data_IF_762602083787
#
_entry.id   IF_762602083787
#
_cell.length_a   1.000
_cell.length_b   1.000
_cell.length_c   1.000
_cell.angle_alpha   90.00
_cell.angle_beta   90.00
_cell.angle_gamma   90.00
#
_symmetry.space_group_name_H-M   'P 1'
#
loop_
_entity.id
_entity.type
_entity.pdbx_description
1 polymer ?
#
# COMPACT_ATOMS: atom_id res chain seq x y z
N UNK A 1 -11.67 17.11 6.71
CA UNK A 1 -12.51 15.79 7.04
C UNK A 1 -11.90 15.36 8.38
N UNK A 2 -12.91 14.63 9.31
CA UNK A 2 -13.01 14.38 10.45
C UNK A 2 -13.19 12.65 10.96
N UNK A 3 -12.33 11.28 11.65
CA UNK A 3 -12.47 9.98 11.38
C UNK A 3 -13.88 10.11 12.14
N UNK A 4 -14.70 9.44 11.19
CA UNK A 4 -16.33 9.05 12.03
C UNK A 4 -16.44 7.44 13.06
N UNK A 5 -15.25 6.89 12.15
CA UNK A 5 -15.56 5.12 12.96
C UNK A 5 -14.74 4.31 11.88
N UNK A 6 -14.63 3.25 12.63
CA UNK A 6 -14.09 2.06 12.07
C UNK A 6 -14.48 1.00 11.67
N UNK A 7 -15.77 0.94 12.34
CA UNK A 7 -16.73 -0.26 11.94
C UNK A 7 -18.06 0.24 11.00
N UNK A 8 -18.45 -0.76 10.20
CA UNK A 8 -19.44 -0.16 9.35
C UNK A 8 -20.65 0.45 10.33
N UNK A 9 -20.65 0.26 11.36
CA UNK A 9 -21.24 0.14 12.11
C UNK A 9 -21.46 2.15 12.17
N UNK A 10 -20.48 2.85 11.76
CA UNK A 10 -20.09 4.29 12.42
C UNK A 10 -19.57 4.73 11.26
N UNK A 11 -20.46 4.27 9.87
CA UNK A 11 -19.46 4.55 8.26
C UNK A 11 -18.15 4.37 8.33
N UNK A 12 -17.07 3.74 9.12
CA UNK A 12 -16.14 3.11 8.05
C UNK A 12 -16.20 1.87 7.60
N UNK A 13 -15.63 0.80 6.80
CA UNK A 13 -15.38 0.09 6.13
C UNK A 13 -14.48 -1.48 6.80
N UNK A 14 -14.10 -1.36 7.79
CA UNK A 14 -13.38 -2.21 8.17
C UNK A 14 -13.74 -3.54 8.57
N UNK A 15 -14.77 -4.21 8.80
CA UNK A 15 -15.40 -5.00 9.15
C UNK A 15 -16.29 -5.25 7.73
N UNK A 16 -15.97 -4.20 6.37
CA UNK A 16 -17.83 -3.84 5.77
C UNK A 16 -17.01 -5.62 4.96
N UNK A 17 -18.07 -6.00 3.78
CA UNK A 17 -18.44 -7.07 2.59
C UNK A 17 -16.76 -6.88 1.90
N UNK A 18 -16.07 -5.82 1.62
CA UNK A 18 -15.35 -5.41 0.30
C UNK A 18 -13.73 -5.91 1.74
N UNK A 19 -13.73 -5.44 2.58
CA UNK A 19 -12.25 -6.05 3.73
C UNK A 19 -12.66 -7.30 3.61
N UNK A 20 -13.45 -8.26 4.21
CA UNK A 20 -13.51 -9.23 4.46
C UNK A 20 -13.50 -10.24 3.53
N UNK A 21 -13.75 -10.10 2.31
CA UNK A 21 -13.47 -10.69 1.05
C UNK A 21 -12.02 -10.17 0.22
N UNK A 22 -11.41 -9.22 1.07
CA UNK A 22 -10.06 -9.12 0.71
C UNK A 22 -8.96 -10.10 1.46
N UNK A 23 -9.66 -10.17 2.41
CA UNK A 23 -8.97 -11.31 3.67
C UNK A 23 -8.71 -12.46 2.94
N UNK A 24 -10.22 -13.02 2.37
CA UNK A 24 -10.92 -14.42 2.19
C UNK A 24 -9.82 -14.72 0.65
N UNK A 25 -9.57 -13.63 -0.02
CA UNK A 25 -9.12 -14.01 -1.34
C UNK A 25 -7.44 -13.80 -0.69
N UNK A 26 -6.94 -13.07 -0.01
CA UNK A 26 -5.50 -13.45 -0.08
C UNK A 26 -5.05 -14.87 0.85
N UNK A 27 -5.81 -15.24 1.67
CA UNK A 27 -5.85 -16.85 2.80
C UNK A 27 -5.82 -17.50 1.73
N UNK A 28 -7.11 -17.67 0.39
CA UNK A 28 -7.07 -18.69 -0.92
C UNK A 28 -6.01 -18.69 -1.84
N UNK A 29 -5.66 -17.13 -2.21
CA UNK A 29 -4.14 -17.26 -2.84
C UNK A 29 -3.03 -17.80 -2.40
N UNK A 30 -3.20 -17.87 -0.58
CA UNK A 30 -1.74 -17.93 -0.29
C UNK A 30 -1.48 -19.52 -0.21
N UNK A 31 -3.14 -20.18 0.04
CA UNK A 31 -2.61 -21.56 0.05
C UNK A 31 -3.30 -22.10 -1.35
N UNK A 32 -3.38 -21.79 -2.20
CA UNK A 32 -3.63 -22.05 -3.57
C UNK A 32 -1.97 -22.34 -4.43
N UNK A 33 -1.68 -20.68 -4.62
CA UNK A 33 -1.22 -20.63 -5.28
C UNK A 33 0.74 -19.85 -4.83
N UNK A 34 1.39 -20.31 -3.58
CA UNK A 34 2.68 -19.68 -2.81
C UNK A 34 2.96 -20.95 -2.39
N UNK A 35 4.04 -20.81 -2.88
CA UNK A 35 5.21 -22.19 -2.05
C UNK A 35 4.58 -22.31 -0.46
N UNK A 36 4.61 -23.63 -0.48
CA UNK A 36 3.75 -23.60 1.24
C UNK A 36 4.84 -23.21 2.41
N UNK A 37 6.38 -22.99 1.96
CA UNK A 37 6.69 -22.52 3.21
C UNK A 37 6.59 -20.69 3.74
N UNK A 38 5.64 -20.18 2.40
CA UNK A 38 5.32 -18.47 2.56
C UNK A 38 4.86 -18.28 3.27
N UNK A 39 3.73 -18.88 4.19
CA UNK A 39 2.98 -18.82 5.13
C UNK A 39 3.75 -18.42 6.71
N UNK A 40 4.80 -19.17 6.50
CA UNK A 40 5.76 -18.71 7.73
C UNK A 40 6.75 -17.58 7.17
N UNK A 41 6.87 -17.00 6.48
CA UNK A 41 7.95 -16.04 6.67
C UNK A 41 7.22 -14.43 6.90
N UNK A 42 8.16 -14.10 7.46
CA UNK A 42 8.62 -12.41 7.72
C UNK A 42 9.09 -11.99 6.44
N UNK A 43 8.29 -10.61 6.55
CA UNK A 43 9.02 -9.52 5.42
C UNK A 43 9.98 -9.84 4.91
N UNK A 44 11.19 -9.81 5.83
CA UNK A 44 12.81 -9.56 5.46
C UNK A 44 12.97 -11.07 4.60
N UNK A 45 12.40 -12.37 5.33
CA UNK A 45 12.43 -13.39 3.97
C UNK A 45 11.55 -13.59 2.97
N UNK A 46 10.67 -12.86 2.89
CA UNK A 46 9.94 -12.98 1.44
C UNK A 46 10.14 -12.00 0.69
N UNK A 47 10.51 -11.11 1.52
CA UNK A 47 11.06 -9.89 0.26
C UNK A 47 12.61 -10.33 -1.16
N UNK A 48 13.45 -11.15 -0.39
CA UNK A 48 14.71 -11.57 -1.20
C UNK A 48 13.91 -12.62 -2.48
N UNK A 49 12.78 -13.30 -1.93
CA UNK A 49 12.26 -14.65 -2.88
C UNK A 49 12.03 -14.37 -4.50
N UNK A 50 11.40 -13.18 -4.70
CA UNK A 50 11.34 -13.09 -6.10
C UNK A 50 13.14 -13.26 -7.00
N UNK A 51 13.74 -12.36 -6.21
CA UNK A 51 15.42 -12.80 -7.19
C UNK A 51 16.26 -13.62 -7.20
N UNK A 52 15.12 -14.81 -6.49
CA UNK A 52 16.24 -15.77 -6.48
C UNK A 52 15.40 -16.84 -7.47
N UNK A 53 14.30 -16.75 -8.26
CA UNK A 53 13.74 -17.17 -9.23
C UNK A 53 12.73 -18.30 -8.88
N UNK A 54 12.28 -18.28 -7.59
CA UNK A 54 11.74 -19.76 -7.12
C UNK A 54 9.96 -19.63 -7.60
N UNK A 55 9.46 -18.05 -7.88
CA UNK A 55 8.26 -17.93 -8.05
C UNK A 55 7.96 -17.02 -9.45
N UNK A 56 7.13 -17.37 -10.02
CA UNK A 56 6.65 -16.83 -11.17
C UNK A 56 6.37 -14.89 -11.02
N UNK A 57 5.71 -14.80 -9.82
CA UNK A 57 4.84 -13.41 -10.07
C UNK A 57 4.97 -13.45 -8.15
N UNK A 58 4.91 -12.14 -8.11
CA UNK A 58 5.12 -11.34 -6.40
C UNK A 58 3.72 -10.30 -6.54
N UNK A 59 2.54 -10.22 -6.02
CA UNK A 59 0.98 -9.43 -5.95
C UNK A 59 1.50 -8.59 -5.48
N UNK A 60 2.63 -8.08 -4.83
CA UNK A 60 3.01 -6.80 -4.22
C UNK A 60 4.38 -6.66 -3.99
N UNK A 61 4.52 -5.55 -4.48
CA UNK A 61 6.23 -5.34 -4.42
C UNK A 61 6.33 -3.97 -3.25
N UNK A 62 7.78 -4.41 -3.11
CA UNK A 62 8.15 -2.97 -2.04
C UNK A 62 9.88 -2.86 -3.24
N UNK A 63 9.74 -0.98 -3.01
CA UNK A 63 11.15 -0.70 -3.96
C UNK A 63 12.25 -1.04 -3.29
N UNK A 64 12.39 -1.33 -1.93
CA UNK A 64 13.81 -1.51 -1.32
C UNK A 64 14.26 -2.96 -1.56
N UNK A 65 13.55 -3.75 -2.24
CA UNK A 65 13.93 -5.27 -3.09
C UNK A 65 14.55 -5.04 -4.21
N UNK A 66 14.07 -3.98 -5.26
CA UNK A 66 14.49 -3.83 -6.38
C UNK A 66 16.10 -3.58 -6.96
N UNK A 67 16.77 -3.10 -6.22
CA UNK A 67 18.09 -3.15 -6.36
C UNK A 67 18.70 -4.19 -6.46
N UNK A 68 18.17 -4.98 -5.57
CA UNK A 68 19.12 -6.48 -4.97
C UNK A 68 17.93 -7.25 -6.09
N UNK A 69 17.05 -7.19 -7.08
CA UNK A 69 16.17 -7.74 -8.26
C UNK A 69 16.83 -7.69 -9.08
N UNK A 70 17.93 -6.82 -10.01
CA UNK A 70 18.64 -6.17 -11.19
C UNK A 70 20.13 -6.85 -10.76
N UNK A 71 20.10 -7.30 -10.02
CA UNK A 71 21.73 -7.51 -9.77
C UNK A 71 22.44 -8.75 -11.13
N UNK A 72 23.24 -8.57 -11.60
CA UNK A 72 24.20 -9.36 -12.21
C UNK A 72 24.39 -10.65 -12.07
N UNK A 73 24.21 -11.90 -12.85
CA UNK A 73 24.66 -13.71 -12.35
C UNK A 73 23.12 -13.83 -11.37
N UNK A 74 22.50 -13.12 -11.56
CA UNK A 74 21.18 -14.04 -10.68
C UNK A 74 20.23 -14.97 -11.58
N UNK A 75 19.59 -15.87 -11.22
CA UNK A 75 18.74 -16.22 -12.01
C UNK A 75 17.48 -15.54 -12.91
N UNK A 76 17.36 -14.24 -12.31
CA UNK A 76 16.21 -14.12 -12.93
C UNK A 76 16.83 -12.47 -13.92
N UNK A 77 17.79 -12.68 -14.16
CA UNK A 77 18.84 -11.71 -14.76
C UNK A 77 19.40 -12.06 -16.04
N UNK A 78 18.76 -11.73 -17.48
CA UNK A 78 19.73 -12.47 -18.21
C UNK A 78 21.25 -12.17 -18.04
N UNK A 79 22.15 -12.51 -19.52
CA UNK A 79 23.36 -12.64 -19.44
C UNK A 79 23.41 -11.09 -20.05
N UNK A 80 23.01 -10.49 -20.86
CA UNK A 80 22.70 -8.72 -20.97
C UNK A 80 22.92 -8.21 -20.04
N UNK A 81 22.35 -8.53 -18.74
CA UNK A 81 21.63 -7.37 -17.63
C UNK A 81 20.10 -7.34 -17.77
N UNK A 82 19.59 -7.78 -18.89
CA UNK A 82 18.03 -7.35 -18.65
C UNK A 82 17.61 -8.53 -17.86
N UNK A 83 16.29 -7.95 -16.88
CA UNK A 83 15.50 -8.66 -15.88
C UNK A 83 14.92 -9.15 -16.81
N UNK A 84 14.65 -10.79 -16.76
CA UNK A 84 13.49 -11.60 -16.62
C UNK A 84 11.96 -11.15 -16.24
N UNK A 85 12.04 -10.59 -15.33
CA UNK A 85 10.52 -10.23 -14.79
C UNK A 85 10.25 -8.88 -15.48
N UNK A 86 8.78 -8.16 -15.18
CA UNK A 86 8.12 -7.19 -15.42
C UNK A 86 7.60 -6.85 -14.23
N UNK A 87 7.51 -5.47 -14.25
CA UNK A 87 6.35 -4.76 -13.30
C UNK A 87 5.31 -4.76 -13.87
N UNK A 88 3.66 -4.86 -13.32
CA UNK A 88 2.48 -5.08 -14.32
C UNK A 88 1.56 -4.05 -12.94
N UNK A 89 0.44 -3.39 -14.00
CA UNK A 89 -0.33 -2.84 -13.03
C UNK A 89 -1.41 -4.05 -11.81
N UNK A 90 -1.72 -3.89 -10.97
CA UNK A 90 -1.95 -5.30 -10.05
C UNK A 90 -3.35 -5.35 -10.51
N UNK A 91 -3.30 -7.00 -10.27
CA UNK A 91 -5.28 -7.43 -10.37
C UNK A 91 -6.35 -6.92 -9.72
N UNK A 92 -7.25 -6.90 -10.08
CA UNK A 92 -8.37 -5.61 -9.39
C UNK A 92 -9.24 -7.33 -8.80
N UNK A 93 -9.95 -6.71 -7.55
CA UNK A 93 -10.83 -7.57 -6.75
C UNK A 93 -12.35 -7.16 -7.49
N UNK A 94 -13.72 -8.29 -7.25
CA UNK A 94 -14.84 -7.50 -7.83
C UNK A 94 -15.11 -6.32 -6.75
N UNK A 95 -14.94 -6.12 -5.93
CA UNK A 95 -15.29 -4.49 -4.90
C UNK A 95 -14.57 -2.95 -5.41
N UNK A 96 -13.48 -3.17 -6.54
CA UNK A 96 -12.64 -2.63 -6.96
C UNK A 96 -13.19 -1.73 -8.50
N UNK A 97 -13.36 -0.57 -8.10
CA UNK A 97 -13.86 0.23 -9.30
C UNK A 97 -13.30 1.57 -9.62
N UNK A 98 -13.34 2.08 -11.14
CA UNK A 98 -12.22 3.19 -11.82
C UNK A 98 -12.32 4.20 -10.46
N UNK A 99 -11.18 5.00 -10.14
CA UNK A 99 -10.95 5.73 -9.43
C UNK A 99 -10.14 5.35 -7.68
N UNK A 100 -10.61 4.06 -7.43
CA UNK A 100 -9.99 3.71 -6.60
C UNK A 100 -8.22 3.49 -6.02
N UNK A 101 -7.91 3.66 -5.19
CA UNK A 101 -6.48 3.30 -4.80
C UNK A 101 -6.44 1.93 -4.99
N UNK A 102 -5.42 1.35 -5.53
CA UNK A 102 -4.45 0.31 -5.64
C UNK A 102 -3.84 -0.57 -4.30
N UNK A 103 -3.25 0.85 -3.89
CA UNK A 103 -2.37 0.27 -2.87
C UNK A 103 -1.78 1.67 -1.65
N UNK A 104 -0.72 1.84 -1.33
CA UNK A 104 -0.45 2.69 -1.05
C UNK A 104 1.10 2.94 -1.25
N UNK A 105 1.52 3.98 -0.80
CA UNK A 105 3.13 4.77 -1.10
C UNK A 105 3.87 5.30 0.00
N UNK A 106 4.41 4.97 0.99
CA UNK A 106 5.22 5.08 1.85
C UNK A 106 6.23 6.30 1.48
N UNK A 107 5.77 7.69 1.94
CA UNK A 107 6.16 8.82 1.45
C UNK A 107 7.95 9.16 2.59
N UNK A 108 9.04 8.89 2.34
CA UNK A 108 9.64 9.05 3.36
C UNK A 108 9.98 10.42 3.59
N UNK A 109 9.80 11.02 5.00
CA UNK A 109 9.73 12.70 5.01
C UNK A 109 10.66 13.01 6.13
N UNK A 110 11.49 14.33 6.20
CA UNK A 110 12.15 14.81 7.00
C UNK A 110 11.80 15.49 8.24
N UNK A 111 11.27 15.22 9.28
CA UNK A 111 10.66 15.42 10.62
C UNK A 111 11.58 16.02 11.23
N UNK A 112 11.52 17.67 11.75
CA UNK A 112 12.21 19.03 13.04
C UNK A 112 11.37 18.60 13.79
N UNK A 113 11.80 18.28 15.04
CA UNK A 113 10.89 18.44 16.06
C UNK A 113 11.05 20.10 16.84
N UNK A 114 9.72 20.13 17.28
CA UNK A 114 9.20 21.71 17.89
C UNK A 114 10.42 22.05 18.82
N UNK A 115 10.61 21.09 19.44
CA UNK A 115 11.29 21.21 20.84
C UNK A 115 12.92 20.86 20.56
N UNK A 116 13.10 20.96 19.21
CA UNK A 116 14.79 20.87 18.08
C UNK A 116 15.11 22.36 18.90
N UNK A 117 16.54 22.37 19.25
CA UNK A 117 17.53 23.89 19.24
C UNK A 117 17.72 24.25 17.91
N UNK A 118 17.07 25.95 17.76
CA UNK A 118 17.24 26.47 16.40
C UNK A 118 18.52 26.18 16.01
N UNK A 119 19.71 26.08 16.40
CA UNK A 119 20.92 25.82 15.67
C UNK A 119 20.80 24.30 15.11
N UNK A 120 20.50 23.06 16.24
CA UNK A 120 20.61 22.14 15.39
C UNK A 120 19.44 21.76 14.47
N UNK A 121 18.41 22.35 14.34
CA UNK A 121 17.11 22.47 14.17
C UNK A 121 17.65 23.07 12.62
N UNK A 122 18.09 24.32 12.30
CA UNK A 122 18.66 25.09 11.02
C UNK A 122 19.94 23.52 10.31
N UNK A 123 21.08 22.79 11.40
CA UNK A 123 21.71 22.35 10.83
C UNK A 123 20.89 20.52 9.79
N UNK A 124 19.83 20.25 10.83
CA UNK A 124 18.98 19.16 10.02
C UNK A 124 18.79 19.54 8.63
N UNK A 125 18.25 20.85 8.91
CA UNK A 125 17.59 21.23 7.68
C UNK A 125 18.59 21.46 6.71
N UNK A 126 19.59 21.76 6.27
CA UNK A 126 21.00 22.03 5.46
C UNK A 126 20.99 20.69 5.04
N UNK A 127 21.08 19.48 5.93
CA UNK A 127 21.51 18.04 5.72
C UNK A 127 20.31 17.56 5.34
N UNK A 128 19.09 17.80 5.57
CA UNK A 128 18.10 17.30 4.14
C UNK A 128 17.96 17.65 3.09
N UNK A 129 17.87 19.39 3.20
CA UNK A 129 18.34 19.85 1.82
C UNK A 129 19.26 19.07 1.10
N UNK A 130 20.77 18.93 1.73
CA UNK A 130 21.89 18.13 0.96
C UNK A 130 21.89 16.63 0.52
N UNK A 131 20.89 15.73 1.31
CA UNK A 131 20.46 14.38 0.89
C UNK A 131 19.56 14.58 -0.31
N UNK A 132 18.56 15.59 -0.68
CA UNK A 132 17.33 16.00 -1.35
C UNK A 132 17.63 16.52 -2.75
N UNK A 133 19.21 17.09 -2.74
CA UNK A 133 19.36 17.96 -3.81
C UNK A 133 19.61 17.29 -5.28
N UNK A 134 19.86 18.14 -6.25
CA UNK A 134 19.46 16.73 -7.30
C UNK A 134 20.31 15.92 -7.52
N UNK A 135 21.50 16.36 -7.52
CA UNK A 135 22.92 15.48 -7.58
C UNK A 135 23.27 14.12 -6.85
N UNK A 136 23.15 14.59 -5.36
CA UNK A 136 22.51 13.44 -4.57
C UNK A 136 21.66 12.60 -4.57
N UNK A 137 21.04 13.27 -4.73
CA UNK A 137 19.48 12.19 -5.44
C UNK A 137 19.44 11.25 -6.57
N UNK A 138 20.35 11.76 -7.62
CA UNK A 138 20.30 10.63 -8.65
C UNK A 138 21.38 10.04 -8.29
N UNK A 139 22.51 10.09 -7.55
CA UNK A 139 23.45 9.08 -7.30
C UNK A 139 22.84 7.94 -6.41
N UNK A 140 22.45 8.59 -5.64
CA UNK A 140 20.89 7.12 -4.28
C UNK A 140 20.18 7.01 -5.15
N UNK A 141 19.55 7.03 -6.22
CA UNK A 141 18.92 6.77 -6.74
C UNK A 141 19.10 5.63 -7.48
N UNK A 142 19.95 5.64 -8.06
CA UNK A 142 21.17 4.61 -8.96
C UNK A 142 21.83 3.18 -8.53
N UNK A 143 21.72 3.62 -6.93
CA UNK A 143 22.40 2.36 -5.74
C UNK A 143 21.15 2.14 -5.40
N UNK A 144 20.08 2.32 -4.66
CA UNK A 144 18.18 2.29 -3.81
C UNK A 144 17.27 1.99 -4.65
N UNK A 145 17.23 2.33 -6.19
CA UNK A 145 16.25 2.76 -6.44
C UNK A 145 15.25 3.23 -5.99
N UNK A 146 15.66 4.06 -5.38
CA UNK A 146 14.45 5.09 -4.28
C UNK A 146 14.07 6.31 -4.65
N UNK A 147 13.32 7.04 -5.47
CA UNK A 147 13.05 8.47 -5.91
C UNK A 147 13.03 9.41 -4.94
N UNK A 148 13.40 10.52 -4.40
CA UNK A 148 13.10 11.69 -3.90
C UNK A 148 12.04 12.52 -4.73
N UNK A 149 12.93 12.99 -6.06
CA UNK A 149 12.74 14.30 -6.90
C UNK A 149 11.98 13.28 -8.70
N UNK A 150 11.26 14.17 -8.90
CA UNK A 150 10.52 14.18 -10.29
C UNK A 150 12.04 14.65 -11.19
N UNK A 151 12.99 15.49 -10.95
CA UNK A 151 14.27 16.32 -11.93
C UNK A 151 15.43 14.95 -11.64
N UNK A 152 15.12 13.36 -10.71
CA UNK A 152 16.38 12.59 -10.62
C UNK A 152 15.65 11.62 -11.89
N UNK A 153 14.44 11.75 -11.54
CA UNK A 153 13.07 10.23 -12.23
C UNK A 153 13.44 10.56 -13.78
N UNK A 154 13.64 12.07 -14.23
CA UNK A 154 13.62 12.61 -15.45
C UNK A 154 15.21 12.82 -16.17
N UNK A 155 15.94 12.67 -15.22
CA UNK A 155 17.42 12.75 -15.67
C UNK A 155 17.74 11.59 -17.20
N UNK A 156 18.59 11.75 -17.37
CA UNK A 156 18.83 11.05 -19.22
C UNK A 156 19.48 9.71 -18.43
N UNK A 157 20.15 9.70 -17.60
CA UNK A 157 21.14 7.89 -17.13
C UNK A 157 20.03 7.16 -16.57
N UNK A 158 18.50 7.62 -15.93
CA UNK A 158 17.60 6.74 -16.13
C UNK A 158 16.90 6.47 -17.43
N UNK A 159 16.70 7.10 -17.93
CA UNK A 159 16.42 6.71 -19.68
C UNK A 159 17.27 5.09 -20.36
N UNK A 160 18.71 5.71 -20.03
CA UNK A 160 19.22 4.83 -20.43
C UNK A 160 19.19 3.36 -19.51
N UNK A 161 18.79 3.69 -18.43
CA UNK A 161 19.12 2.48 -17.46
C UNK A 161 17.37 1.60 -17.68
N UNK A 162 16.87 2.57 -17.74
CA UNK A 162 15.25 2.08 -18.06
C UNK A 162 15.43 0.17 -18.33
N UNK A 163 15.79 -0.09 -19.55
CA UNK A 163 15.30 -1.25 -19.82
C UNK A 163 16.21 -2.28 -18.82
N UNK A 164 17.10 -2.03 -17.76
CA UNK A 164 17.60 -2.99 -16.55
C UNK A 164 16.75 -3.18 -15.58
N UNK A 165 15.77 -2.38 -15.76
CA UNK A 165 14.91 -2.17 -14.28
C UNK A 165 13.31 -2.68 -14.23
N UNK A 166 13.18 -3.35 -15.61
CA UNK A 166 11.91 -4.05 -14.88
C UNK A 166 10.70 -3.58 -15.15
N UNK A 167 10.27 -2.26 -15.80
CA UNK A 167 9.53 -1.81 -16.09
C UNK A 167 9.18 0.02 -14.85
N UNK A 168 10.23 -0.35 -13.93
CA UNK A 168 9.96 0.84 -12.71
C UNK A 168 9.98 2.19 -13.27
N UNK A 169 10.87 2.16 -14.36
CA UNK A 169 10.87 4.10 -14.79
C UNK A 169 9.82 4.78 -14.75
N UNK A 170 9.50 3.17 -16.43
CA UNK A 170 7.83 3.52 -16.94
C UNK A 170 6.68 3.60 -15.99
N UNK A 171 7.05 2.50 -14.90
CA UNK A 171 5.93 3.11 -13.81
C UNK A 171 5.91 4.34 -12.94
N UNK A 172 6.78 4.48 -12.35
CA UNK A 172 7.16 5.76 -12.05
C UNK A 172 7.01 7.10 -12.71
N UNK A 173 7.06 7.08 -14.08
CA UNK A 173 6.48 8.40 -15.04
C UNK A 173 5.50 8.42 -15.84
N UNK A 174 4.79 7.29 -15.65
CA UNK A 174 3.32 7.42 -15.73
C UNK A 174 2.36 7.69 -14.60
N UNK A 175 1.04 7.96 -15.13
CA UNK A 175 0.15 8.49 -14.29
C UNK A 175 -0.48 7.03 -12.97
N UNK A 176 0.10 6.07 -13.36
CA UNK A 176 -0.45 5.29 -12.88
C UNK A 176 0.50 5.08 -11.35
N UNK A 177 1.12 5.98 -11.03
CA UNK A 177 1.74 6.35 -9.35
C UNK A 177 0.85 6.65 -8.55
N UNK A 178 -0.22 7.68 -9.25
CA UNK A 178 -0.96 8.56 -8.57
C UNK A 178 -2.30 7.36 -7.99
N UNK A 179 -2.12 6.50 -8.40
CA UNK A 179 -3.42 4.90 -8.14
C UNK A 179 -2.75 5.02 -6.71
N UNK A 180 -1.62 4.69 -6.08
CA UNK A 180 -0.91 4.69 -5.22
C UNK A 180 -0.83 5.74 -3.74
N UNK A 181 -0.75 6.87 -4.37
CA UNK A 181 -0.87 8.59 -3.89
C UNK A 181 -1.89 9.31 -3.98
N UNK A 182 -2.41 9.77 -3.01
CA UNK A 182 -2.09 10.04 -1.80
C UNK A 182 -3.06 8.62 -0.85
N UNK A 183 -2.24 8.35 0.22
CA UNK A 183 -2.97 7.57 1.54
C UNK A 183 -3.84 8.08 2.03
N UNK A 184 -4.86 8.86 1.90
CA UNK A 184 -5.73 10.24 2.91
C UNK A 184 -5.53 10.94 3.41
N UNK A 185 -6.71 11.57 4.22
CA UNK A 185 -6.25 11.98 5.60
C UNK A 185 -5.32 11.26 6.49
N UNK A 186 -4.38 11.81 7.51
CA UNK A 186 -3.43 11.02 8.60
C UNK A 186 -4.70 10.54 9.47
N UNK A 187 -4.52 9.30 9.69
CA UNK A 187 -5.15 8.77 10.27
C UNK A 187 -5.23 8.75 12.01
N UNK A 188 -5.69 9.28 12.77
CA UNK A 188 -4.98 9.63 14.27
C UNK A 188 -4.43 8.37 15.17
N UNK A 189 -3.45 8.89 15.40
CA UNK A 189 -2.77 7.64 16.38
C UNK A 189 -2.80 6.46 15.40
N UNK A 190 -2.11 6.65 14.25
CA UNK A 190 -1.75 5.62 13.53
C UNK A 190 -0.71 4.35 13.67
N UNK A 191 0.43 4.80 14.60
CA UNK A 191 0.83 4.17 15.11
C UNK A 191 0.52 2.90 16.10
N UNK A 192 -0.58 3.70 16.91
CA UNK A 192 -1.44 2.51 17.70
C UNK A 192 -2.42 1.72 16.83
N UNK A 193 -3.07 2.56 16.03
CA UNK A 193 -3.92 1.68 15.26
C UNK A 193 -3.67 0.71 14.12
N UNK A 194 -2.10 0.53 13.79
CA UNK A 194 -1.12 -0.19 12.84
C UNK A 194 -1.07 -1.22 13.67
N UNK A 195 -0.84 -1.13 14.78
CA UNK A 195 -0.47 -2.48 15.40
C UNK A 195 -1.79 -3.47 15.83
N UNK A 196 -2.89 -3.32 15.85
CA UNK A 196 -3.88 -4.05 15.48
C UNK A 196 -4.22 -4.71 14.70
N UNK A 197 -3.61 -3.79 13.36
CA UNK A 197 -3.91 -4.77 11.88
C UNK A 197 -3.22 -6.34 12.21
N UNK A 198 -1.56 -6.10 12.44
CA UNK A 198 -1.15 -6.92 12.00
C UNK A 198 -1.19 -8.20 13.17
N UNK A 199 -2.46 -7.81 14.36
CA UNK A 199 -2.99 -9.08 15.44
C UNK A 199 -4.13 -9.85 14.71
N UNK A 200 -5.11 -8.69 13.96
CA UNK A 200 -5.79 -9.48 13.50
C UNK A 200 -5.76 -10.18 12.06
N UNK A 201 -4.75 -10.05 11.28
CA UNK A 201 -4.55 -10.80 9.97
C UNK A 201 -4.03 -11.63 10.43
N UNK A 202 -2.97 -11.82 11.60
CA UNK A 202 -2.55 -13.20 12.20
C UNK A 202 -3.31 -14.01 12.67
N UNK A 203 -4.32 -13.41 13.19
CA UNK A 203 -5.75 -14.72 13.94
C UNK A 203 -6.69 -14.84 12.31
N UNK A 204 -6.69 -14.27 11.47
CA UNK A 204 -7.20 -14.63 10.18
C UNK A 204 -6.02 -15.61 9.38
N UNK A 205 -5.14 -15.67 9.71
CA UNK A 205 -4.27 -16.43 8.34
C UNK A 205 -3.62 -17.51 9.01
N UNK A 206 -3.69 -17.67 10.85
CA UNK A 206 -3.50 -18.75 11.33
C UNK A 206 -4.94 -19.76 11.40
N UNK A 207 -5.74 -19.37 11.07
CA UNK A 207 -7.22 -19.68 10.93
C UNK A 207 -7.77 -19.76 12.90
N UNK A 208 -7.35 -18.94 13.23
CA UNK A 208 -7.76 -19.10 14.88
C UNK A 208 -9.00 -18.26 14.47
N UNK A 209 -9.42 -17.57 14.07
CA UNK A 209 -10.86 -16.74 13.32
C UNK A 209 -11.34 -16.72 11.97
N UNK A 210 -11.95 -16.79 11.75
CA UNK A 210 -12.49 -16.51 10.30
C UNK A 210 -12.14 -14.88 9.71
N UNK A 211 -12.46 -14.74 8.69
CA UNK A 211 -12.22 -13.32 7.83
C UNK A 211 -12.66 -12.12 8.75
N UNK A 212 -14.18 -12.67 8.93
CA UNK A 212 -15.47 -11.54 9.57
C UNK A 212 -14.96 -11.36 10.40
N UNK A 213 -14.98 -12.62 11.54
CA UNK A 213 -14.34 -12.27 13.29
C UNK A 213 -13.10 -11.85 13.42
N UNK A 214 -12.46 -11.65 12.74
CA UNK A 214 -11.07 -11.07 12.98
C UNK A 214 -11.07 -9.36 12.06
N UNK A 215 -12.23 -9.29 10.72
CA UNK A 215 -12.16 -7.85 10.71
C UNK A 215 -13.23 -7.36 11.82
N UNK A 216 -14.46 -7.89 12.21
CA UNK A 216 -14.84 -7.56 13.51
C UNK A 216 -14.16 -6.99 15.06
N UNK A 217 -13.41 -7.64 15.09
CA UNK A 217 -12.25 -7.57 16.32
C UNK A 217 -11.64 -6.53 16.17
N UNK A 218 -10.79 -6.16 14.78
CA UNK A 218 -10.36 -5.49 14.42
C UNK A 218 -10.94 -3.91 14.68
N UNK A 219 -11.81 -3.78 13.99
CA UNK A 219 -12.82 -2.49 14.06
C UNK A 219 -13.23 -1.98 15.46
N UNK A 220 -13.85 -2.96 16.00
CA UNK A 220 -14.39 -2.64 17.67
C UNK A 220 -12.81 -2.61 18.60
N UNK A 221 -11.71 -3.09 18.36
CA UNK A 221 -10.65 -2.65 18.92
C UNK A 221 -10.16 -1.11 18.43
N UNK A 222 -10.04 -0.97 17.14
CA UNK A 222 -10.39 0.44 16.58
C UNK A 222 -11.07 1.28 17.25
N UNK A 223 -11.64 1.41 16.67
CA UNK A 223 -13.03 1.95 17.97
C UNK A 223 -12.93 2.60 19.17
N UNK A 224 -12.37 1.52 19.78
CA UNK A 224 -12.25 1.79 21.66
C UNK A 224 -10.71 3.08 21.66
N UNK A 225 -10.01 2.98 20.87
CA UNK A 225 -9.04 3.41 20.67
C UNK A 225 -9.39 5.14 20.09
N UNK A 226 -10.16 5.08 19.27
CA UNK A 226 -10.94 6.58 18.31
C UNK A 226 -11.37 6.59 19.57
N UNK A 227 -12.77 6.38 20.12
CA UNK A 227 -13.47 6.64 21.43
C UNK A 227 -13.17 7.32 22.69
N UNK A 228 -11.43 6.90 22.91
CA UNK A 228 -10.66 7.59 23.87
C UNK A 228 -9.64 8.61 22.92
N UNK A 229 -9.17 8.69 21.84
CA UNK A 229 -8.69 10.45 21.31
C UNK A 229 -10.15 11.08 21.45
N UNK A 230 -11.20 10.87 20.68
CA UNK A 230 -12.36 11.43 20.87
C UNK A 230 -12.34 12.04 22.39
N UNK A 231 -12.91 11.57 23.49
CA UNK A 231 -13.03 12.17 24.68
C UNK A 231 -11.57 12.98 25.21
N UNK A 232 -10.27 12.12 24.65
CA UNK A 232 -9.42 13.38 24.94
C UNK A 232 -9.16 14.71 24.50
N UNK A 233 -10.05 15.23 23.18
CA UNK A 233 -9.75 16.20 22.72
C UNK A 233 -8.27 16.50 22.22
N UNK A 234 -7.51 15.92 22.30
CA UNK A 234 -5.78 16.25 22.33
C UNK A 234 -5.32 16.47 20.57
N UNK A 235 -6.60 16.58 19.79
CA UNK A 235 -6.24 16.53 18.53
C UNK A 235 -7.43 17.66 18.04
N UNK A 236 -7.57 18.17 18.45
CA UNK A 236 -8.77 19.36 18.55
C UNK A 236 -9.76 19.05 17.41
N UNK A 237 -10.04 20.06 16.60
CA UNK A 237 -10.83 20.39 15.37
C UNK A 237 -10.83 19.14 14.11
N UNK A 238 -9.57 18.55 14.05
CA UNK A 238 -9.01 16.92 12.82
C UNK A 238 -9.19 15.65 14.04
N UNK A 239 -9.07 15.69 14.95
CA UNK A 239 -9.53 13.84 16.01
C UNK A 239 -10.92 13.51 15.67
N UNK A 240 -10.98 12.02 16.06
CA UNK A 240 -11.92 11.54 15.58
C UNK A 240 -13.29 12.12 15.81
N UNK A 241 -14.61 12.32 15.95
CA UNK A 241 -15.81 12.31 16.42
C UNK A 241 -16.99 11.40 15.87
N UNK A 242 -17.21 10.24 16.87
CA UNK A 242 -17.76 8.75 16.38
C UNK A 242 -18.84 8.63 16.07
N UNK A 243 -19.66 8.73 14.74
CA UNK A 243 -21.25 8.76 14.30
C UNK A 243 -21.75 7.90 15.18
N UNK A 244 -22.83 8.08 15.68
CA UNK A 244 -23.99 7.50 16.15
C UNK A 244 -23.85 5.82 15.16
N UNK A 245 -24.72 5.02 15.46
CA UNK A 245 -24.82 3.30 15.53
C UNK A 245 -25.75 3.43 13.68
N UNK A 246 -25.79 2.93 12.71
CA UNK A 246 -26.43 2.92 11.84
C UNK A 246 -26.17 1.32 11.20
N UNK A 247 -27.19 0.64 10.33
CA UNK A 247 -26.74 -0.19 9.54
C UNK A 247 -25.89 -0.37 8.56
N UNK A 248 -25.33 -0.82 8.34
CA UNK A 248 -24.95 -0.87 6.10
C UNK A 248 -25.85 -0.25 5.06
N UNK A 249 -26.96 -0.57 5.02
CA UNK A 249 -27.56 0.37 3.81
C UNK A 249 -27.68 1.36 4.49
N UNK A 250 -28.07 1.91 5.58
CA UNK A 250 -27.82 3.79 5.85
C UNK A 250 -26.94 3.93 5.51
N UNK A 251 -25.40 3.66 6.29
CA UNK A 251 -24.05 4.01 5.95
C UNK A 251 -23.54 4.26 4.08
N UNK A 252 -24.17 3.04 3.77
CA UNK A 252 -23.79 2.89 2.35
C UNK A 252 -24.38 3.82 1.33
N UNK A 253 -25.70 4.34 1.65
CA UNK A 253 -26.60 5.30 1.16
C UNK A 253 -26.00 6.50 1.34
N UNK A 254 -25.81 6.82 2.44
CA UNK A 254 -25.13 8.28 2.85
C UNK A 254 -23.82 8.16 2.38
N UNK A 255 -22.73 7.54 1.88
CA UNK A 255 -21.80 7.15 1.50
C UNK A 255 -22.04 7.86 -0.05
N UNK A 256 -22.51 6.73 -0.78
CA UNK A 256 -22.93 7.15 -2.13
C UNK A 256 -24.06 8.56 -2.15
N UNK A 257 -24.81 9.30 -1.47
CA UNK A 257 -25.14 10.68 -1.34
C UNK A 257 -23.85 11.56 -1.30
N UNK A 258 -22.79 11.07 -0.51
CA UNK A 258 -21.53 11.48 -0.53
C UNK A 258 -20.53 12.06 -1.57
N UNK A 259 -20.63 11.29 -2.48
CA UNK A 259 -19.88 10.94 -4.24
C UNK A 259 -19.00 9.73 -3.98
N UNK A 260 -19.21 9.00 -2.42
CA UNK A 260 -18.43 8.07 -2.17
C UNK A 260 -18.71 6.65 -2.49
N UNK A 261 -17.40 5.14 -2.22
CA UNK A 261 -18.25 4.12 -2.84
C UNK A 261 -18.29 3.12 -1.28
N UNK A 262 -17.54 3.48 -0.44
CA UNK A 262 -17.18 3.16 1.04
C UNK A 262 -18.34 3.51 2.30
N UNK A 263 -18.60 2.73 3.05
CA UNK A 263 -19.12 1.11 2.83
C UNK A 263 -19.34 0.37 2.05
N UNK A 264 -19.14 -0.22 1.55
CA UNK A 264 -19.73 -1.21 0.28
C UNK A 264 -20.65 -1.84 0.23
N UNK A 265 -22.51 -2.06 -0.24
CA UNK A 265 -22.82 -3.27 0.18
C UNK A 265 -22.22 -4.52 -0.58
N UNK A 266 -22.68 -6.02 0.21
CA UNK A 266 -22.03 -7.05 -0.54
C UNK A 266 -22.46 -7.64 -1.92
N UNK A 267 -21.73 -7.62 -2.96
CA UNK A 267 -21.84 -8.51 -4.23
C UNK A 267 -21.99 -9.60 -4.11
N UNK A 268 -22.83 -10.37 -4.64
CA UNK A 268 -23.80 -11.42 -4.81
C UNK A 268 -22.86 -12.50 -5.31
N UNK A 269 -21.56 -12.15 -6.40
CA UNK A 269 -21.22 -12.57 -6.87
C UNK A 269 -19.62 -11.98 -7.29
N UNK A 270 -19.13 -12.77 -5.65
CA UNK A 270 -17.57 -12.17 -5.67
C UNK A 270 -16.81 -13.33 -6.23
N UNK A 271 -17.19 -14.19 -7.07
CA UNK A 271 -16.22 -15.33 -7.94
C UNK A 271 -16.71 -15.34 -9.39
N UNK A 272 -16.13 -13.86 -9.60
CA UNK A 272 -16.45 -13.81 -11.53
C UNK A 272 -15.11 -14.38 -12.05
N UNK A 273 -15.43 -14.76 -13.41
CA UNK A 273 -14.92 -15.65 -14.11
C UNK A 273 -13.17 -14.59 -13.82
N UNK A 274 -12.05 -15.48 -13.83
CA UNK A 274 -10.82 -14.61 -13.88
C UNK A 274 -10.58 -14.11 -15.70
N UNK A 275 -10.54 -13.06 -16.29
CA UNK A 275 -10.10 -12.19 -17.38
C UNK A 275 -8.44 -12.35 -17.21
N UNK A 276 -7.67 -13.05 -17.88
CA UNK A 276 -6.49 -13.09 -18.81
C UNK A 276 -6.26 -11.76 -19.54
N UNK A 277 -5.07 -10.99 -19.57
CA UNK A 277 -5.16 -10.09 -20.53
C UNK A 277 -3.46 -9.83 -20.53
N UNK A 278 -3.45 -9.48 -22.00
CA UNK A 278 -2.27 -9.39 -22.77
C UNK A 278 -1.37 -8.00 -21.73
N UNK A 279 -0.07 -8.60 -21.55
CA UNK A 279 0.82 -7.43 -20.71
C UNK A 279 0.93 -6.28 -21.67
N UNK A 280 1.48 -6.11 -22.85
CA UNK A 280 1.45 -5.27 -23.34
C UNK A 280 -0.20 -4.36 -23.87
N UNK A 281 -1.07 -4.91 -23.73
CA UNK A 281 -2.33 -4.05 -23.43
C UNK A 281 -2.56 -4.27 -22.07
N UNK A 282 -2.09 -4.53 -21.08
CA UNK A 282 -1.96 -3.66 -19.49
C UNK A 282 -1.47 -2.69 -19.33
N UNK A 283 -0.14 -1.96 -20.25
CA UNK A 283 0.64 -1.50 -19.86
C UNK A 283 0.15 -0.31 -20.40
N UNK A 284 -0.22 0.10 -21.67
CA UNK A 284 -1.34 1.02 -22.52
C UNK A 284 -1.35 1.69 -21.30
N UNK A 285 -1.96 1.51 -20.27
CA UNK A 285 -2.82 2.44 -19.49
C UNK A 285 -1.22 3.41 -18.93
N UNK A 286 -0.44 3.03 -19.16
CA UNK A 286 1.24 3.87 -18.62
C UNK A 286 1.45 5.06 -19.51
N UNK A 287 1.15 4.55 -20.73
CA UNK A 287 2.18 5.73 -21.77
C UNK A 287 1.12 7.07 -21.70
N UNK A 288 0.18 7.33 -21.34
CA UNK A 288 -0.55 8.56 -21.24
C UNK A 288 -0.06 9.92 -20.47
#
# INVERSE_FOLDING_TARGET
SRPVGSCVARGGDTNGPAAVYSIEKYLEWLKAYAPPEAQGMTFGESGPVPAQGAIAQQIFWYTAFTADSVKEGLPVVNADGTPKWRMAPSPHGVYWKDGMKLGYQDAGSWTLLKSTPDDRAKAAWLYAQFVTSKTVDVKKSHVGLTFIRQSTLDHPSFTERAPKLGGLIEFYRSPARLQWSPTGTNVPDYPKLAQLWWQAIGDASSGAKTAQEAMDSLCAEQEKVLGRLERAGVLGDIGPKLADEHDLAYWNAEAVKAGNLAPQLKIDNEKEKPITVNYDELVKSWSK
#
